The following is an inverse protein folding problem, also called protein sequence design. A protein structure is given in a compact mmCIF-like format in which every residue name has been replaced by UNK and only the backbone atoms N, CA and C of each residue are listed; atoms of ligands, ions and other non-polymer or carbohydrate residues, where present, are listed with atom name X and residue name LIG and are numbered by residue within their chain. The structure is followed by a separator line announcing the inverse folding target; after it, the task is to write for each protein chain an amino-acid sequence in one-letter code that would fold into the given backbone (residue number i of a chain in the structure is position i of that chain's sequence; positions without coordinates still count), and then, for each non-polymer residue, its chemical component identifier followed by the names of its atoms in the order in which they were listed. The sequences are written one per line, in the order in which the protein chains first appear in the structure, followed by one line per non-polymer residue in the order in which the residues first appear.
data_IF_826636361626
#
_entry.id   IF_826636361626
#
_cell.length_a   1.000
_cell.length_b   1.000
_cell.length_c   1.000
_cell.angle_alpha   90.00
_cell.angle_beta   90.00
_cell.angle_gamma   90.00
#
_symmetry.space_group_name_H-M   'P 1'
#
loop_
_entity.id
_entity.type
_entity.pdbx_description
1 polymer ?
#
# COMPACT_ATOMS: atom_id res chain seq x y z
N UNK A 1 -14.44 -1.27 9.24
CA UNK A 1 -13.08 -1.84 9.63
C UNK A 1 -12.15 -0.43 10.11
N UNK A 2 -10.71 -1.05 10.21
CA UNK A 2 -9.91 -0.29 9.71
C UNK A 2 -8.48 -1.45 9.95
N UNK A 3 -7.97 -1.50 8.62
CA UNK A 3 -7.00 -2.64 8.30
C UNK A 3 -5.02 -1.66 8.85
N UNK A 4 -4.80 -2.42 9.75
CA UNK A 4 -3.51 -2.45 10.31
C UNK A 4 -2.37 -3.05 9.66
N UNK A 5 -1.10 -2.43 9.51
CA UNK A 5 -0.24 -3.40 9.11
C UNK A 5 1.21 -2.64 9.43
N UNK A 6 2.27 -3.14 9.06
CA UNK A 6 3.31 -2.86 9.09
C UNK A 6 3.96 -1.86 7.71
N UNK A 7 3.56 -2.53 6.77
CA UNK A 7 4.13 -1.43 5.55
C UNK A 7 3.23 -2.16 4.35
N UNK A 8 3.47 -0.87 3.57
CA UNK A 8 2.82 -1.10 1.81
C UNK A 8 3.75 -1.29 1.18
N UNK A 9 4.16 -1.80 0.23
CA UNK A 9 4.65 -1.24 -1.01
C UNK A 9 4.36 -1.16 -2.18
N UNK A 10 4.32 -2.57 -3.01
CA UNK A 10 3.49 -2.95 -4.07
C UNK A 10 2.24 -2.80 -4.30
N UNK A 11 1.25 -3.00 -2.78
CA UNK A 11 0.10 -3.10 -2.58
C UNK A 11 -0.73 -4.42 -3.26
N UNK A 12 0.64 -5.50 -3.26
CA UNK A 12 -0.18 -6.64 -4.19
C UNK A 12 -0.48 -7.64 -2.75
N UNK A 13 0.04 -8.02 -1.56
CA UNK A 13 -0.52 -8.73 -0.54
C UNK A 13 -2.08 -7.75 0.30
N UNK A 14 -1.67 -6.64 0.65
CA UNK A 14 -2.82 -5.59 0.61
C UNK A 14 -3.84 -5.69 -0.03
N UNK A 15 -4.00 -5.34 -1.33
CA UNK A 15 -4.52 -5.73 -2.16
C UNK A 15 -5.95 -6.57 -1.88
N UNK A 16 -4.90 -7.84 -2.37
CA UNK A 16 -5.61 -9.08 -2.18
C UNK A 16 -6.63 -9.75 -0.74
N UNK A 17 -5.86 -8.83 0.56
CA UNK A 17 -6.50 -8.34 1.53
C UNK A 17 -7.81 -8.08 1.77
N UNK A 18 -7.71 -7.19 1.30
CA UNK A 18 -9.11 -6.11 0.98
C UNK A 18 -9.97 -6.84 0.26
N UNK A 19 -9.68 -7.82 -0.64
CA UNK A 19 -10.37 -8.40 -1.46
C UNK A 19 -11.24 -9.50 -0.58
N UNK A 20 -10.60 -10.01 -0.06
CA UNK A 20 -10.82 -11.05 1.12
C UNK A 20 -12.06 -10.54 2.06
N UNK A 21 -11.46 -9.37 2.74
CA UNK A 21 -12.30 -8.65 3.53
C UNK A 21 -13.94 -8.55 3.14
N UNK A 22 -13.43 -7.87 1.81
CA UNK A 22 -15.06 -7.39 0.87
C UNK A 22 -15.76 -8.25 0.80
N UNK A 23 -15.11 -9.53 0.74
CA UNK A 23 -16.01 -10.42 -0.08
C UNK A 23 -16.28 -11.22 1.58
N UNK A 24 -16.05 -11.04 2.72
CA UNK A 24 -16.73 -11.62 3.86
C UNK A 24 -17.58 -10.53 4.33
N UNK A 25 -17.99 -9.31 3.65
CA UNK A 25 -18.95 -8.41 3.61
C UNK A 25 -18.33 -7.25 4.61
N UNK A 26 -16.98 -6.84 5.22
CA UNK A 26 -16.79 -6.36 5.74
C UNK A 26 -16.77 -4.90 4.76
N UNK A 27 -16.75 -3.42 5.93
CA UNK A 27 -16.85 -2.65 5.07
C UNK A 27 -15.12 -2.18 5.44
N UNK A 28 -14.20 -1.79 4.68
CA UNK A 28 -12.80 -1.25 4.92
C UNK A 28 -12.78 0.05 4.84
N UNK A 29 -12.49 1.67 6.26
CA UNK A 29 -13.07 2.49 6.04
C UNK A 29 -11.55 3.18 5.62
N UNK A 30 -10.22 2.67 6.13
CA UNK A 30 -8.91 2.81 5.68
C UNK A 30 -8.27 2.02 6.04
N UNK A 31 -7.23 1.87 5.73
CA UNK A 31 -5.59 1.62 5.94
C UNK A 31 -4.30 2.18 7.33
N UNK A 32 -4.05 1.77 7.96
CA UNK A 32 -3.13 2.09 8.87
C UNK A 32 -1.92 1.10 8.44
N UNK A 33 -0.69 1.97 8.17
CA UNK A 33 0.78 1.15 8.17
C UNK A 33 1.48 2.09 8.90
N UNK A 34 2.52 1.36 9.31
CA UNK A 34 3.87 2.67 9.99
C UNK A 34 4.45 3.14 8.80
N UNK A 35 5.21 2.60 7.67
CA UNK A 35 5.72 3.09 6.40
C UNK A 35 4.66 2.44 5.28
N UNK A 36 4.51 3.60 4.37
CA UNK A 36 4.47 3.39 2.72
C UNK A 36 5.79 3.84 2.23
N UNK A 37 5.93 2.53 1.11
CA UNK A 37 7.49 2.38 0.39
C UNK A 37 6.35 2.84 -1.06
N UNK A 38 7.66 3.93 -1.93
CA UNK A 38 6.70 4.63 -3.43
C UNK A 38 5.42 4.42 -3.37
N UNK A 39 4.90 4.66 -4.08
CA UNK A 39 3.71 4.73 -5.19
C UNK A 39 2.71 3.67 -5.19
N UNK A 40 3.49 2.72 -5.95
CA UNK A 40 2.32 1.06 -6.51
C UNK A 40 1.83 1.38 -6.23
N UNK A 41 1.19 0.71 -4.28
CA UNK A 41 0.21 0.47 -3.98
C UNK A 41 -0.93 0.99 -4.28
N UNK A 42 -0.95 2.22 -4.85
CA UNK A 42 -2.19 2.98 -4.95
C UNK A 42 -3.16 2.83 -5.92
N UNK A 43 -2.46 1.77 -6.86
CA UNK A 43 -3.37 0.65 -7.70
C UNK A 43 -3.72 0.22 -7.56
N UNK A 44 -3.94 -0.68 -6.43
CA UNK A 44 -4.41 -1.90 -5.88
C UNK A 44 -4.92 -1.32 -4.52
N UNK A 45 -4.37 -0.71 -3.63
CA UNK A 45 -5.44 -0.34 -2.69
C UNK A 45 -6.63 0.49 -2.75
N UNK A 46 -7.80 -0.35 -3.05
CA UNK A 46 -8.85 0.06 -3.63
C UNK A 46 -10.21 -0.52 -3.19
N UNK A 47 -11.32 0.15 -2.50
CA UNK A 47 -12.76 -0.60 -2.10
C UNK A 47 -12.96 -0.95 -3.03
N UNK A 48 -14.68 -1.86 -3.21
CA UNK A 48 -15.22 -2.31 -3.87
C UNK A 48 -16.01 -1.64 -5.24
N UNK A 49 -15.86 -0.82 -4.71
CA UNK A 49 -16.42 0.51 -5.78
C UNK A 49 -15.22 0.82 -6.94
N UNK A 50 -13.76 0.58 -6.61
CA UNK A 50 -12.30 0.95 -7.42
C UNK A 50 -12.16 2.33 -6.64
N UNK A 51 -12.30 2.72 -5.92
CA UNK A 51 -12.22 3.90 -5.31
C UNK A 51 -11.11 4.00 -4.75
N UNK A 52 -10.17 4.91 -4.48
CA UNK A 52 -9.21 4.33 -3.35
C UNK A 52 -9.63 4.71 -1.87
N UNK A 53 -8.79 3.70 -0.94
CA UNK A 53 -8.82 3.58 0.14
C UNK A 53 -7.84 4.87 0.80
N UNK A 54 -8.22 5.71 1.91
CA UNK A 54 -7.10 6.62 2.36
C UNK A 54 -6.05 5.56 3.67
N UNK A 55 -4.85 5.91 3.05
CA UNK A 55 -3.63 4.80 3.58
C UNK A 55 -2.99 6.27 4.42
N UNK A 56 -2.71 5.70 5.73
CA UNK A 56 -2.09 6.65 6.75
C UNK A 56 -1.29 5.83 6.99
N UNK A 57 -0.07 6.49 7.01
CA UNK A 57 1.52 5.89 7.56
C UNK A 57 2.15 6.96 8.66
N UNK A 58 2.84 6.52 9.60
CA UNK A 58 3.82 7.09 10.37
C UNK A 58 4.87 8.04 9.21
N UNK A 59 5.37 7.30 8.41
CA UNK A 59 6.38 7.35 7.75
C UNK A 59 6.54 7.04 6.55
N UNK A 60 7.07 7.77 5.04
CA UNK A 60 7.35 7.18 3.79
C UNK A 60 8.41 7.08 3.51
N UNK A 61 8.72 6.47 2.51
CA UNK A 61 10.10 5.64 2.28
C UNK A 61 9.91 5.74 0.42
N UNK A 62 10.76 5.92 -0.01
CA UNK A 62 11.25 5.29 -1.82
C UNK A 62 11.53 4.36 -1.50
N UNK A 63 10.59 3.65 -3.15
CA UNK A 63 10.99 2.29 -3.34
C UNK A 63 12.47 2.48 -3.81
N UNK A 64 13.11 1.32 -3.09
CA UNK A 64 14.53 0.85 -3.81
C UNK A 64 14.39 0.20 -4.82
N UNK A 65 15.50 0.30 -5.88
CA UNK A 65 15.90 -0.45 -6.68
C UNK A 65 17.14 -0.85 -6.72
N UNK A 66 17.16 -1.90 -7.60
CA UNK A 66 18.80 -2.70 -7.99
C UNK A 66 19.38 -2.37 -8.84
N UNK A 67 20.83 -1.62 -8.53
CA UNK A 67 21.16 -0.98 -9.79
C UNK A 67 22.62 -1.76 -10.10
N UNK A 68 23.58 -1.13 -11.22
CA UNK A 68 24.84 -1.94 -11.19
C UNK A 68 25.64 -1.21 -9.72
N UNK A 69 25.65 -0.03 -9.37
CA UNK A 69 26.06 0.67 -8.34
C UNK A 69 25.33 -0.06 -6.76
N UNK A 70 24.43 -0.65 -6.75
CA UNK A 70 24.07 -1.60 -6.13
C UNK A 70 22.31 -1.08 -5.61
N UNK A 71 21.62 -1.11 -4.69
CA UNK A 71 20.13 -0.94 -3.96
C UNK A 71 20.55 0.96 -3.46
N UNK A 72 19.50 1.37 -4.55
CA UNK A 72 19.38 2.95 -4.95
C UNK A 72 17.76 3.34 -4.62
N UNK A 73 17.69 4.54 -4.36
CA UNK A 73 16.60 5.24 -4.06
C UNK A 73 15.46 5.10 -5.97
N UNK A 74 14.48 4.93 -5.85
CA UNK A 74 13.89 5.35 -7.44
C UNK A 74 13.17 6.34 -7.14
N UNK A 75 14.29 7.47 -7.85
CA UNK A 75 13.85 8.62 -7.85
C UNK A 75 12.71 9.39 -8.49
N UNK A 76 12.00 8.30 -9.73
CA UNK A 76 10.93 8.63 -10.04
C UNK A 76 9.63 8.44 -9.40
N UNK A 77 9.88 8.29 -8.27
CA UNK A 77 8.63 8.14 -7.13
C UNK A 77 9.06 8.93 -5.96
N UNK A 78 10.11 10.21 -5.91
CA UNK A 78 10.40 11.01 -5.29
C UNK A 78 9.57 12.28 -5.48
#
# INVERSE_FOLDING_TARGET
ILVVDDAVSSGTTMGAGLRLLQRCGATVVGVAVAMRQGHQWRDLVRDAAGEPIAVFAAFDSPRMVRTPLGWMPEEATA
#
